data_IF_935392264506
#
_entry.id   IF_935392264506
#
_cell.length_a   1.000
_cell.length_b   1.000
_cell.length_c   1.000
_cell.angle_alpha   90.00
_cell.angle_beta   90.00
_cell.angle_gamma   90.00
#
_symmetry.space_group_name_H-M   'P 1'
#
loop_
_entity.id
_entity.type
_entity.pdbx_description
1 polymer ?
#
# COMPACT_ATOMS: atom_id res chain seq x y z
N UNK A 1 -32.53 33.01 0.75
CA UNK A 1 -30.80 32.94 0.86
C UNK A 1 -30.57 31.24 1.37
N UNK A 2 -31.58 30.91 2.84
CA UNK A 2 -31.44 29.36 3.52
C UNK A 2 -31.15 28.19 2.47
N UNK A 3 -31.90 28.55 1.24
CA UNK A 3 -32.08 27.14 0.15
C UNK A 3 -30.21 26.86 -0.34
N UNK A 4 -29.75 27.87 -0.99
CA UNK A 4 -28.85 27.81 -1.43
C UNK A 4 -27.72 27.60 -0.20
N UNK A 5 -27.58 27.53 0.91
CA UNK A 5 -26.86 27.42 2.05
C UNK A 5 -27.10 25.90 2.09
N UNK A 6 -28.15 25.04 2.22
CA UNK A 6 -28.40 23.97 2.39
C UNK A 6 -27.92 22.95 1.52
N UNK A 7 -28.22 23.85 -0.24
CA UNK A 7 -27.58 23.03 -1.29
C UNK A 7 -25.70 22.65 -1.42
N UNK A 8 -25.18 23.76 -0.80
CA UNK A 8 -24.02 24.00 -0.22
C UNK A 8 -23.23 23.15 0.55
N UNK A 9 -24.14 22.74 1.90
CA UNK A 9 -23.67 22.26 2.48
C UNK A 9 -23.50 20.77 2.53
N UNK A 10 -24.83 20.25 1.78
CA UNK A 10 -25.29 19.30 0.89
C UNK A 10 -24.40 18.08 0.07
N UNK A 11 -24.04 19.46 -1.18
CA UNK A 11 -22.71 19.38 -1.89
C UNK A 11 -21.43 19.18 -1.06
N UNK A 12 -21.41 19.45 0.10
CA UNK A 12 -19.78 19.41 0.68
C UNK A 12 -20.35 18.21 1.20
N UNK A 13 -21.16 17.93 1.71
CA UNK A 13 -21.41 16.27 2.35
C UNK A 13 -21.10 14.93 1.93
N UNK A 14 -21.35 15.59 0.44
CA UNK A 14 -21.13 14.27 -0.32
C UNK A 14 -20.21 14.03 -1.09
N UNK A 15 -19.13 15.20 -0.93
CA UNK A 15 -17.87 15.06 -1.35
C UNK A 15 -16.88 14.35 -0.57
N UNK A 16 -17.49 14.21 0.79
CA UNK A 16 -16.23 13.22 1.86
C UNK A 16 -16.84 12.04 1.43
N UNK A 17 -16.73 11.29 0.24
CA UNK A 17 -16.35 10.20 -0.19
C UNK A 17 -15.33 9.54 0.81
N UNK A 18 -15.72 8.76 1.53
CA UNK A 18 -14.58 7.74 2.05
C UNK A 18 -14.04 6.85 1.24
N UNK A 19 -12.37 7.44 0.82
CA UNK A 19 -11.83 6.46 0.27
C UNK A 19 -12.09 5.05 0.24
N UNK A 20 -12.65 4.47 -0.35
CA UNK A 20 -12.96 2.98 -0.56
C UNK A 20 -11.28 1.83 -0.91
N UNK A 21 -9.97 1.70 -0.34
CA UNK A 21 -9.18 1.65 -0.59
C UNK A 21 -8.00 1.22 0.17
N UNK A 22 -6.99 0.71 0.51
CA UNK A 22 -5.79 0.52 1.56
C UNK A 22 -4.38 1.15 1.14
N UNK A 23 -4.25 2.07 1.86
CA UNK A 23 -3.02 2.72 2.03
C UNK A 23 -1.99 2.81 3.05
N UNK A 24 -0.96 2.62 2.99
CA UNK A 24 -0.04 2.85 3.95
C UNK A 24 0.25 4.46 4.23
N UNK A 25 -0.23 5.17 4.26
CA UNK A 25 0.20 6.67 4.09
C UNK A 25 1.55 7.30 3.59
N UNK A 26 1.67 8.12 3.83
CA UNK A 26 3.37 9.18 3.25
C UNK A 26 4.47 8.56 4.11
N UNK A 27 3.31 7.94 5.44
CA UNK A 27 4.73 7.92 6.39
C UNK A 27 4.74 6.35 6.60
N UNK A 28 4.80 5.45 6.10
CA UNK A 28 4.81 4.10 6.15
C UNK A 28 5.11 3.29 4.60
N UNK A 29 5.32 2.25 4.68
CA UNK A 29 6.02 1.32 3.64
C UNK A 29 5.71 -0.03 3.33
N UNK A 30 5.36 -0.46 2.01
CA UNK A 30 4.52 -1.71 2.09
C UNK A 30 6.00 -2.71 2.52
N UNK A 31 5.84 -3.27 3.53
CA UNK A 31 6.83 -4.30 3.83
C UNK A 31 6.55 -5.78 3.93
N UNK A 32 5.33 -5.87 3.78
CA UNK A 32 4.24 -7.74 3.73
C UNK A 32 3.59 -7.75 2.82
N UNK A 33 3.41 -8.47 1.76
CA UNK A 33 2.76 -9.41 1.33
C UNK A 33 2.02 -10.69 1.41
N UNK A 34 0.53 -10.79 1.55
CA UNK A 34 -0.07 -11.71 1.98
C UNK A 34 -0.84 -11.86 1.03
N UNK A 35 -1.21 -14.03 0.28
CA UNK A 35 -2.67 -13.57 0.18
C UNK A 35 -3.30 -15.03 0.25
N UNK A 36 -4.45 -14.47 1.49
CA UNK A 36 -4.83 -15.51 2.34
C UNK A 36 -5.42 -16.58 1.63
N UNK A 37 -5.75 -17.79 2.78
CA UNK A 37 -6.34 -18.88 1.96
C UNK A 37 -7.54 -18.55 1.23
N UNK A 38 -8.37 -17.75 1.48
CA UNK A 38 -9.72 -17.15 0.50
C UNK A 38 -8.95 -16.32 -0.51
N UNK A 39 -7.73 -15.88 -0.81
CA UNK A 39 -7.52 -15.21 -2.42
C UNK A 39 -7.38 -13.99 -1.63
N UNK A 40 -7.78 -13.54 -0.64
CA UNK A 40 -7.85 -12.00 -0.43
C UNK A 40 -6.66 -11.08 -0.09
N UNK A 41 -5.72 -10.85 -1.32
CA UNK A 41 -4.72 -10.34 -1.08
C UNK A 41 -4.56 -9.15 0.33
N UNK A 42 -3.83 -9.26 1.15
CA UNK A 42 -3.52 -7.89 2.07
C UNK A 42 -1.92 -7.64 2.14
N UNK A 43 -2.04 -6.11 2.24
CA UNK A 43 -0.91 -5.37 2.41
C UNK A 43 -0.41 -4.85 3.97
N UNK A 44 1.10 -5.22 4.27
CA UNK A 44 1.46 -5.09 5.39
C UNK A 44 2.34 -3.70 5.11
N UNK A 45 2.10 -2.63 6.21
CA UNK A 45 2.64 -1.63 6.08
C UNK A 45 3.75 -1.16 7.12
N UNK A 46 4.50 -0.69 7.53
CA UNK A 46 5.54 -0.74 8.06
C UNK A 46 6.38 1.10 8.62
N UNK A 47 6.56 1.53 9.58
CA UNK A 47 7.29 2.67 9.70
C UNK A 47 8.66 2.30 10.17
N UNK A 48 9.74 2.24 9.00
CA UNK A 48 11.31 2.29 9.17
C UNK A 48 11.77 3.71 10.24
N UNK A 49 12.90 3.41 10.98
CA UNK A 49 13.03 4.61 11.93
C UNK A 49 13.97 5.46 10.98
N UNK A 50 14.46 5.17 9.32
CA UNK A 50 14.91 6.09 8.72
C UNK A 50 13.56 7.02 7.92
N UNK A 51 12.57 6.81 8.37
CA UNK A 51 11.30 7.24 7.20
C UNK A 51 10.28 7.89 7.51
N UNK A 52 9.35 8.05 7.80
CA UNK A 52 7.87 8.91 7.95
C UNK A 52 8.00 10.44 8.82
N UNK A 53 9.26 11.07 8.95
CA UNK A 53 9.15 12.14 9.69
C UNK A 53 9.15 13.57 8.76
N UNK A 54 8.70 14.35 9.33
CA UNK A 54 8.61 15.60 9.01
C UNK A 54 9.81 16.35 9.51
N UNK A 55 9.98 17.59 8.74
CA UNK A 55 11.25 18.37 8.92
C UNK A 55 11.35 18.62 10.44
N UNK A 56 9.97 18.83 10.62
CA UNK A 56 10.16 19.02 12.58
C UNK A 56 10.55 18.48 13.30
N UNK A 57 10.75 16.99 12.85
CA UNK A 57 10.89 16.10 13.67
C UNK A 57 9.59 15.30 14.41
N UNK A 58 8.60 15.55 14.03
CA UNK A 58 7.66 15.06 14.18
C UNK A 58 6.68 13.84 13.37
N UNK A 59 6.39 12.78 13.55
CA UNK A 59 5.59 11.87 12.74
C UNK A 59 4.33 12.87 11.86
N UNK A 60 4.97 12.07 10.28
CA UNK A 60 3.82 12.72 9.11
C UNK A 60 2.91 12.30 9.28
N UNK A 61 1.23 13.11 8.97
CA UNK A 61 0.16 13.13 9.38
C UNK A 61 -0.59 12.18 8.58
N UNK A 62 -0.23 11.90 7.61
CA UNK A 62 -1.21 10.80 7.11
C UNK A 62 -0.88 9.46 7.26
N UNK A 63 -1.69 8.78 7.97
CA UNK A 63 -1.74 7.79 8.66
C UNK A 63 -1.91 6.49 7.82
N UNK A 64 -1.68 5.36 7.82
CA UNK A 64 -1.97 4.01 6.99
C UNK A 64 -3.59 3.82 7.17
N UNK A 65 -4.75 3.24 6.29
CA UNK A 65 -5.50 3.12 6.04
C UNK A 65 -6.36 1.77 5.76
N UNK A 66 -7.06 1.11 6.23
CA UNK A 66 -7.16 -0.46 5.02
C UNK A 66 -8.38 -0.60 5.47
N UNK A 67 -8.74 -1.28 4.07
CA UNK A 67 -10.42 -1.30 3.18
C UNK A 67 -10.97 -2.85 4.03
N UNK A 68 -11.55 -3.29 4.19
CA UNK A 68 -12.72 -4.13 5.02
C UNK A 68 -13.12 -4.95 3.61
N UNK A 69 -13.17 -6.01 3.12
CA UNK A 69 -13.25 -7.07 2.31
C UNK A 69 -14.14 -8.34 3.19
N UNK A 70 -15.28 -8.88 2.99
CA UNK A 70 -15.88 -9.62 4.09
C UNK A 70 -15.71 -9.20 5.12
N UNK A 71 -15.45 -7.92 6.51
CA UNK A 71 -15.44 -8.02 7.32
C UNK A 71 -13.47 -8.70 8.00
N UNK A 72 -12.94 -8.59 6.73
CA UNK A 72 -11.38 -8.71 7.16
C UNK A 72 -10.80 -7.48 6.29
N UNK A 73 -9.88 -6.98 6.64
CA UNK A 73 -8.96 -6.00 6.36
C UNK A 73 -7.90 -6.47 5.21
N UNK A 74 -7.98 -5.73 4.31
CA UNK A 74 -6.85 -5.84 2.87
C UNK A 74 -5.89 -5.18 3.58
N UNK A 75 -5.52 -4.77 4.39
CA UNK A 75 -3.86 -4.81 5.25
C UNK A 75 -3.47 -4.54 6.57
N UNK A 76 -2.62 -3.70 7.30
CA UNK A 76 -2.29 -3.42 9.04
C UNK A 76 -1.17 -3.04 8.80
N UNK A 77 -1.31 -2.23 9.87
CA UNK A 77 0.13 -1.36 10.10
C UNK A 77 1.06 -2.37 11.03
N UNK A 78 2.36 -2.51 10.79
CA UNK A 78 3.20 -3.17 12.07
C UNK A 78 3.10 -3.04 13.25
N UNK A 79 2.51 -3.70 14.20
CA UNK A 79 2.00 -2.92 15.56
C UNK A 79 3.08 -2.10 16.33
N UNK A 80 4.34 -2.41 15.89
CA UNK A 80 5.43 -1.44 17.21
C UNK A 80 5.61 -0.32 16.36
N UNK A 81 4.85 0.21 15.12
CA UNK A 81 4.61 1.28 14.37
C UNK A 81 3.30 1.82 14.32
N UNK A 82 2.13 1.12 15.16
CA UNK A 82 0.87 1.93 15.42
C UNK A 82 1.45 2.66 16.67
N UNK A 83 2.24 2.66 17.65
CA UNK A 83 2.24 3.35 19.09
C UNK A 83 2.86 4.87 18.21
N UNK A 84 2.51 5.94 19.18
CA UNK A 84 3.02 7.05 18.95
C UNK A 84 4.59 7.41 19.83
N UNK A 85 5.72 8.03 18.80
CA UNK A 85 6.59 7.92 19.24
C UNK A 85 6.80 9.06 19.31
N UNK A 86 7.94 9.50 20.66
CA UNK A 86 8.26 11.15 20.86
C UNK A 86 8.75 12.10 19.35
N UNK A 87 9.01 12.79 19.18
CA UNK A 87 9.46 13.68 17.92
C UNK A 87 10.81 13.47 18.04
N UNK A 88 11.61 12.91 17.02
CA UNK A 88 13.22 13.03 17.05
C UNK A 88 13.30 13.72 16.12
N UNK A 89 14.20 14.84 17.02
CA UNK A 89 15.43 16.16 16.51
C UNK A 89 16.45 15.96 15.77
N UNK A 90 17.18 16.15 15.46
CA UNK A 90 18.57 16.01 14.85
C UNK A 90 18.49 17.44 13.71
N UNK A 91 19.60 18.00 14.24
CA UNK A 91 20.23 19.56 13.18
C UNK A 91 20.15 19.16 11.65
N UNK A 92 19.11 19.44 10.94
CA UNK A 92 19.31 20.16 9.28
C UNK A 92 17.99 18.77 8.95
N UNK A 93 17.56 18.14 10.06
CA UNK A 93 16.57 17.03 9.64
C UNK A 93 15.77 17.68 8.51
N UNK A 94 15.80 16.75 7.49
CA UNK A 94 15.02 16.80 6.76
C UNK A 94 13.47 16.03 6.24
N UNK A 95 12.57 16.15 5.69
CA UNK A 95 11.40 15.60 5.79
C UNK A 95 11.67 14.14 4.87
N UNK A 96 11.72 13.16 5.46
CA UNK A 96 11.37 11.57 4.93
C UNK A 96 9.92 11.14 4.73
N UNK A 97 9.30 11.73 3.54
CA UNK A 97 7.88 11.22 3.71
C UNK A 97 8.03 10.67 1.88
N UNK A 98 6.85 10.06 1.57
CA UNK A 98 6.46 9.80 0.60
C UNK A 98 5.90 10.68 -0.52
N UNK A 99 5.85 10.69 -1.61
CA UNK A 99 5.02 11.51 -2.35
C UNK A 99 3.74 10.23 -3.19
N UNK A 100 2.84 10.42 -2.54
CA UNK A 100 1.64 9.22 -3.79
C UNK A 100 0.75 9.81 -4.10
N UNK A 101 0.13 8.82 -5.62
CA UNK A 101 -0.93 9.22 -6.32
C UNK A 101 -2.12 9.47 -5.89
N UNK A 102 -2.92 10.45 -6.62
CA UNK A 102 -4.74 10.28 -5.74
C UNK A 102 -5.53 8.79 -6.11
N UNK A 103 -4.58 8.32 -7.02
CA UNK A 103 -5.90 7.07 -7.74
C UNK A 103 -5.12 5.87 -8.10
N UNK A 104 -5.82 4.88 -7.77
CA UNK A 104 -5.45 3.93 -7.98
C UNK A 104 -5.44 2.77 -9.45
N UNK A 105 -4.57 2.25 -10.22
CA UNK A 105 -4.30 2.32 -11.59
C UNK A 105 -4.04 0.83 -11.68
N UNK A 106 -4.24 -0.08 -12.89
CA UNK A 106 -4.15 -1.36 -13.00
C UNK A 106 -2.46 -1.42 -13.71
N UNK A 107 -1.96 -0.39 -14.25
CA UNK A 107 -1.09 -0.62 -14.77
C UNK A 107 0.24 -0.88 -14.23
N UNK A 108 0.39 -1.01 -12.94
CA UNK A 108 1.71 -1.22 -11.79
C UNK A 108 1.95 -0.15 -11.65
N UNK A 109 3.15 0.23 -10.73
CA UNK A 109 4.14 1.19 -10.37
C UNK A 109 5.37 1.36 -11.25
N UNK A 110 5.71 2.77 -11.85
CA UNK A 110 6.72 2.61 -12.74
C UNK A 110 8.25 2.74 -11.50
N UNK A 111 9.27 2.71 -12.54
CA UNK A 111 10.80 2.82 -12.11
C UNK A 111 10.86 4.00 -10.89
N UNK A 112 11.52 3.59 -9.78
CA UNK A 112 11.31 4.69 -8.95
C UNK A 112 10.12 5.06 -8.08
N UNK A 113 9.02 4.21 -8.18
CA UNK A 113 7.68 4.35 -7.39
C UNK A 113 7.75 2.53 -6.93
N UNK A 114 6.65 2.74 -6.14
CA UNK A 114 6.24 1.33 -5.41
C UNK A 114 5.34 1.59 -4.94
N UNK A 115 4.15 0.81 -4.28
CA UNK A 115 3.02 -0.17 -4.05
C UNK A 115 2.50 0.40 -2.62
N UNK A 116 2.31 2.16 -2.89
CA UNK A 116 1.51 2.86 -1.60
C UNK A 116 0.53 2.29 -1.04
N UNK A 117 -0.39 1.33 -1.90
CA UNK A 117 -1.70 0.96 -1.49
C UNK A 117 -2.25 0.16 -2.31
N UNK A 118 -3.49 -0.80 -2.19
CA UNK A 118 -4.41 -1.76 -3.34
C UNK A 118 -5.33 -1.51 -2.79
N UNK A 119 -6.00 -1.65 -3.77
CA UNK A 119 -7.92 -1.65 -3.93
C UNK A 119 -8.36 -3.02 -4.84
N UNK A 120 -9.65 -3.52 -4.18
CA UNK A 120 -10.12 -4.15 -5.35
C UNK A 120 -10.96 -3.75 -6.48
N UNK A 121 -11.25 -3.90 -7.72
CA UNK A 121 -11.30 -3.95 -8.70
C UNK A 121 -12.80 -3.37 -9.20
N UNK A 122 -13.41 -4.47 -8.25
CA UNK A 122 -14.97 -3.93 -7.60
C UNK A 122 -14.91 -2.03 -7.40
N UNK A 123 -14.53 -1.67 -6.90
CA UNK A 123 -14.40 -0.33 -6.56
C UNK A 123 -14.35 0.80 -7.75
N UNK A 124 -15.27 0.99 -8.31
CA UNK A 124 -15.34 2.06 -9.33
C UNK A 124 -14.86 3.46 -8.17
N UNK A 125 -14.30 4.29 -8.12
CA UNK A 125 -14.23 6.06 -7.69
C UNK A 125 -15.33 6.40 -9.00
N UNK A 126 -16.25 6.81 -8.21
CA UNK A 126 -17.48 7.73 -9.20
C UNK A 126 -18.69 7.14 -7.67
N UNK A 127 -20.00 7.70 -7.37
CA UNK A 127 -20.74 8.55 -6.86
C UNK A 127 -21.65 7.39 -7.01
N UNK A 128 -22.26 6.18 -6.92
CA UNK A 128 -23.05 5.28 -7.10
C UNK A 128 -22.92 4.04 -5.98
N UNK A 129 -22.72 4.05 -4.69
CA UNK A 129 -22.78 2.91 -3.64
C UNK A 129 -23.96 2.27 -3.76
N UNK A 130 -24.18 1.35 -4.52
CA UNK A 130 -24.85 0.44 -3.29
C UNK A 130 -24.19 -0.95 -3.89
N UNK A 131 -23.39 -0.94 -3.11
CA UNK A 131 -22.56 -2.70 -2.43
C UNK A 131 -23.84 -3.62 -2.65
N UNK A 132 -24.04 -3.99 -3.70
CA UNK A 132 -25.16 -5.18 -4.05
C UNK A 132 -24.79 -6.56 -3.99
N UNK A 133 -24.85 -7.11 -2.48
CA UNK A 133 -24.89 -8.39 -2.05
C UNK A 133 -24.16 -9.36 -3.22
N UNK A 134 -22.86 -9.73 -3.07
CA UNK A 134 -22.07 -10.21 -4.40
C UNK A 134 -22.82 -11.67 -3.76
N UNK A 135 -23.62 -12.59 -5.08
CA UNK A 135 -24.63 -13.68 -4.57
C UNK A 135 -23.34 -14.79 -4.56
N UNK A 136 -23.85 -15.60 -3.34
CA UNK A 136 -22.96 -16.53 -2.87
C UNK A 136 -22.06 -17.51 -3.68
N UNK A 137 -22.14 -17.41 -5.03
CA UNK A 137 -21.46 -18.06 -6.23
C UNK A 137 -20.84 -17.46 -6.66
N UNK A 138 -20.32 -16.01 -6.43
CA UNK A 138 -19.14 -14.99 -7.19
C UNK A 138 -18.21 -14.89 -6.14
N UNK A 139 -18.41 -15.45 -4.59
CA UNK A 139 -17.40 -14.92 -3.84
C UNK A 139 -16.00 -15.70 -4.67
N UNK A 140 -16.04 -16.70 -4.56
CA UNK A 140 -14.49 -17.55 -5.62
C UNK A 140 -13.82 -16.41 -6.96
N UNK A 141 -14.93 -15.54 -7.41
CA UNK A 141 -14.79 -13.74 -8.62
C UNK A 141 -14.30 -13.00 -7.97
N UNK A 142 -14.21 -12.92 -6.69
CA UNK A 142 -13.69 -11.21 -5.96
C UNK A 142 -12.27 -11.79 -5.95
N UNK A 143 -12.01 -13.23 -5.42
CA UNK A 143 -10.70 -13.63 -4.64
C UNK A 143 -9.56 -13.84 -5.75
N UNK A 144 -10.41 -13.83 -7.38
CA UNK A 144 -9.07 -14.42 -8.58
C UNK A 144 -8.45 -13.28 -8.43
N UNK A 145 -7.40 -13.02 -8.03
CA UNK A 145 -6.28 -11.61 -8.72
C UNK A 145 -6.15 -11.00 -9.52
N UNK A 146 -6.71 -11.37 -10.85
CA UNK A 146 -6.56 -10.21 -12.33
C UNK A 146 -7.19 -8.77 -12.09
N UNK A 147 -7.53 -8.49 -11.00
CA UNK A 147 -8.07 -6.97 -10.64
C UNK A 147 -7.86 -6.55 -9.39
N UNK A 148 -6.58 -6.47 -9.21
CA UNK A 148 -5.89 -5.78 -8.12
C UNK A 148 -5.51 -4.39 -8.66
N UNK A 149 -6.09 -3.42 -8.52
CA UNK A 149 -5.41 -1.64 -8.50
C UNK A 149 -4.40 -1.25 -7.61
N UNK A 150 -3.39 -0.48 -7.71
CA UNK A 150 -1.78 -0.36 -6.80
C UNK A 150 -2.31 1.67 -6.87
N UNK A 151 -1.97 1.75 -6.14
CA UNK A 151 -1.72 3.43 -5.64
C UNK A 151 0.19 3.28 -5.35
N UNK A 152 0.60 4.23 -6.22
CA UNK A 152 1.59 4.49 -6.57
C UNK A 152 2.56 5.21 -5.45
N UNK A 153 3.56 4.91 -4.77
CA UNK A 153 4.48 6.05 -4.08
C UNK A 153 5.52 6.36 -4.36
N UNK A 154 6.48 7.42 -3.98
CA UNK A 154 7.69 8.00 -4.43
C UNK A 154 8.27 8.54 -3.72
N UNK A 155 9.59 8.60 -3.64
CA UNK A 155 10.67 8.95 -2.60
C UNK A 155 12.14 8.71 -2.89
N UNK A 156 12.38 10.05 -3.76
CA UNK A 156 13.85 10.72 -4.44
C UNK A 156 15.02 10.04 -3.83
N UNK A 157 15.10 9.70 -2.82
CA UNK A 157 15.95 9.12 -2.42
C UNK A 157 16.16 7.53 -2.61
N UNK A 158 14.96 6.52 -3.15
CA UNK A 158 14.72 5.38 -2.76
C UNK A 158 15.16 5.44 -4.79
N UNK A 159 15.36 6.38 -5.28
CA UNK A 159 15.95 6.08 -6.86
C UNK A 159 17.31 5.39 -6.95
N UNK A 160 18.26 4.81 -5.88
CA UNK A 160 19.36 4.51 -5.62
C UNK A 160 19.18 3.15 -5.08
N UNK A 161 18.03 2.34 -5.00
CA UNK A 161 17.62 1.43 -4.51
C UNK A 161 18.36 -0.02 -5.80
N UNK A 162 18.80 -0.82 -5.29
CA UNK A 162 18.51 -2.05 -6.32
C UNK A 162 17.75 -2.83 -6.35
N UNK A 163 17.42 -3.58 -7.30
CA UNK A 163 16.27 -4.37 -7.51
C UNK A 163 16.67 -6.19 -6.70
N UNK A 164 15.40 -6.67 -5.61
CA UNK A 164 15.82 -7.90 -4.52
C UNK A 164 15.66 -8.98 -5.63
N UNK A 165 14.69 -8.77 -6.65
CA UNK A 165 13.97 -9.99 -7.64
C UNK A 165 12.51 -9.67 -7.19
N UNK A 166 11.96 -10.91 -7.87
CA UNK A 166 10.20 -11.38 -7.96
C UNK A 166 10.18 -12.59 -7.23
N UNK A 167 8.85 -12.30 -6.69
CA UNK A 167 8.34 -13.71 -5.97
C UNK A 167 7.24 -13.99 -6.07
N UNK A 168 6.71 -15.56 -6.47
CA UNK A 168 5.52 -16.11 -6.74
C UNK A 168 5.06 -16.10 -5.55
N UNK A 169 3.62 -15.48 -5.19
CA UNK A 169 2.76 -15.79 -4.16
C UNK A 169 1.69 -16.10 -4.38
N UNK A 170 1.32 -17.13 -3.94
CA UNK A 170 -0.07 -18.15 -4.17
C UNK A 170 -1.02 -17.88 -2.98
N UNK A 171 -2.08 -18.73 -2.69
CA UNK A 171 -3.04 -18.52 -1.52
C UNK A 171 -2.38 -19.10 -0.31
N UNK A 172 -2.37 -18.88 0.52
CA UNK A 172 -1.84 -19.11 1.86
C UNK A 172 -0.65 -18.65 2.42
N UNK A 173 -0.06 -17.86 0.92
CA UNK A 173 1.85 -17.67 1.04
C UNK A 173 1.80 -16.09 1.63
N UNK A 174 3.37 -15.86 1.95
CA UNK A 174 3.34 -14.60 2.46
C UNK A 174 4.46 -14.26 2.08
N UNK A 175 4.94 -12.75 1.59
CA UNK A 175 6.43 -12.30 1.60
C UNK A 175 6.73 -11.21 2.16
N UNK A 176 7.65 -11.12 3.05
CA UNK A 176 8.35 -10.67 4.05
C UNK A 176 9.40 -9.60 3.91
N UNK A 177 9.50 -8.49 3.49
CA UNK A 177 10.77 -7.83 3.43
C UNK A 177 11.33 -7.13 5.05
N UNK A 178 11.96 -6.59 4.87
CA UNK A 178 12.70 -6.47 6.23
C UNK A 178 13.37 -5.23 6.63
N UNK A 179 13.75 -4.63 7.62
CA UNK A 179 14.91 -3.83 8.02
C UNK A 179 16.35 -4.30 7.55
N UNK A 180 17.22 -3.92 7.15
CA UNK A 180 18.70 -4.11 6.99
C UNK A 180 19.52 -3.66 7.52
N UNK A 181 20.18 -3.91 8.81
CA UNK A 181 20.55 -4.08 9.82
C UNK A 181 22.66 -4.42 9.11
N UNK A 182 23.13 -3.16 9.89
CA UNK A 182 24.42 -3.49 9.94
C UNK A 182 25.03 -3.12 11.34
N UNK A 183 25.34 -4.43 12.12
CA UNK A 183 25.51 -4.19 13.42
C UNK A 183 24.06 -3.74 14.09
N UNK A 184 23.90 -2.97 15.11
CA UNK A 184 23.36 -2.11 15.82
C UNK A 184 22.44 -0.53 14.62
N UNK A 185 23.41 -0.56 13.56
CA UNK A 185 22.93 0.56 12.53
C UNK A 185 21.85 0.09 11.55
N UNK A 186 20.61 1.11 11.12
CA UNK A 186 19.83 0.66 10.23
C UNK A 186 20.40 1.14 9.08
N UNK A 187 20.53 0.43 7.97
CA UNK A 187 21.38 0.89 6.66
C UNK A 187 20.38 0.82 5.61
N UNK A 188 18.98 0.32 5.86
CA UNK A 188 18.14 -0.20 4.41
C UNK A 188 16.89 -0.71 4.96
N UNK A 189 15.55 -0.74 3.97
CA UNK A 189 14.66 -1.35 4.12
C UNK A 189 14.17 -1.60 3.09
N UNK A 190 13.79 -2.90 2.67
CA UNK A 190 13.01 -3.86 2.23
C UNK A 190 11.70 -3.08 1.43
N UNK A 191 11.15 -2.85 0.28
CA UNK A 191 9.62 -2.86 -0.30
C UNK A 191 9.11 -3.20 -1.53
N UNK A 192 8.20 -3.18 -1.32
CA UNK A 192 7.04 -4.04 -2.63
C UNK A 192 6.79 -3.02 -3.34
N UNK A 193 7.77 -2.89 -4.66
CA UNK A 193 8.01 -2.34 -5.43
C UNK A 193 6.63 -2.37 -6.48
N UNK A 194 6.63 -3.57 -7.01
CA UNK A 194 5.34 -3.93 -7.55
C UNK A 194 4.69 -5.30 -7.44
N UNK A 195 3.13 -5.33 -8.21
CA UNK A 195 2.56 -6.61 -8.11
C UNK A 195 1.58 -6.66 -9.16
N UNK A 196 2.20 -7.84 -9.57
CA UNK A 196 1.55 -8.29 -11.35
C UNK A 196 1.08 -9.45 -10.69
N UNK A 197 0.23 -9.29 -12.24
CA UNK A 197 -1.17 -10.49 -11.79
C UNK A 197 -0.66 -11.02 -13.43
N UNK A 198 -0.38 -12.52 -13.21
CA UNK A 198 -0.55 -13.17 -14.25
C UNK A 198 -1.45 -13.76 -14.69
N UNK A 199 -2.02 -13.44 -15.88
CA UNK A 199 -3.00 -14.14 -17.02
C UNK A 199 -3.44 -15.48 -17.74
N UNK A 200 -4.29 -15.66 -17.40
CA UNK A 200 -4.19 -17.24 -18.49
C UNK A 200 -3.98 -17.49 -19.79
N UNK A 201 -3.37 -18.02 -20.16
CA UNK A 201 -2.67 -18.45 -21.94
C UNK A 201 -3.20 -19.67 -22.40
N UNK A 202 -4.16 -19.52 -23.30
CA UNK A 202 -4.50 -20.69 -24.07
C UNK A 202 -5.62 -22.46 -23.81
N UNK A 203 -6.62 -21.46 -22.96
CA UNK A 203 -7.77 -22.63 -22.85
C UNK A 203 -7.11 -23.42 -21.42
N UNK A 204 -5.76 -23.70 -21.47
CA UNK A 204 -5.86 -25.08 -20.26
C UNK A 204 -6.18 -23.91 -19.10
N UNK A 205 -7.09 -24.68 -18.30
CA UNK A 205 -6.60 -24.04 -16.55
C UNK A 205 -5.99 -24.48 -15.81
N UNK A 206 -4.67 -23.64 -15.18
CA UNK A 206 -4.15 -23.61 -14.59
C UNK A 206 -4.13 -22.97 -13.30
N UNK A 207 -4.82 -23.88 -12.05
CA UNK A 207 -5.02 -22.82 -10.99
C UNK A 207 -4.49 -21.65 -10.60
N UNK A 208 -5.77 -20.52 -9.77
CA UNK A 208 -5.74 -19.53 -10.10
C UNK A 208 -5.12 -18.46 -9.37
N UNK A 209 -3.88 -18.76 -8.75
CA UNK A 209 -3.48 -18.16 -7.75
C UNK A 209 -2.12 -18.43 -7.89
N UNK A 210 -1.54 -16.81 -8.70
CA UNK A 210 -0.40 -16.52 -9.36
C UNK A 210 -0.08 -14.84 -9.34
N UNK A 211 0.54 -14.04 -8.08
CA UNK A 211 1.10 -13.16 -8.28
C UNK A 211 2.20 -12.92 -8.27
N UNK A 212 3.20 -12.75 -9.25
CA UNK A 212 4.42 -12.36 -8.74
C UNK A 212 4.32 -10.94 -8.26
N UNK A 213 5.58 -10.38 -7.78
CA UNK A 213 5.29 -9.56 -6.72
C UNK A 213 7.15 -9.44 -7.22
N UNK A 214 7.14 -7.96 -7.43
CA UNK A 214 8.82 -7.60 -7.65
C UNK A 214 8.92 -6.85 -6.19
N UNK A 215 9.98 -7.29 -5.36
CA UNK A 215 10.15 -7.13 -4.23
C UNK A 215 11.64 -6.35 -4.95
N UNK A 216 11.91 -5.58 -4.06
CA UNK A 216 13.32 -4.60 -4.60
C UNK A 216 13.10 -2.90 -3.93
N UNK A 217 14.64 -2.42 -3.82
CA UNK A 217 15.47 -3.03 -2.91
C UNK A 217 15.94 -2.29 -1.62
N UNK A 218 16.86 -2.77 -1.07
CA UNK A 218 17.80 -1.85 -0.17
C UNK A 218 18.24 -1.15 -0.74
N UNK A 219 18.42 0.71 0.02
CA UNK A 219 18.63 1.70 0.20
C UNK A 219 20.36 1.10 0.74
N UNK A 220 21.44 2.03 0.42
CA UNK A 220 22.70 2.09 1.01
C UNK A 220 22.82 3.22 1.41
N UNK A 221 23.38 4.30 2.27
CA UNK A 221 24.38 5.11 2.44
C UNK A 221 24.60 4.99 3.93
N UNK A 222 25.65 5.02 4.10
CA UNK A 222 26.72 5.07 5.42
C UNK A 222 27.10 6.05 5.47
N UNK A 223 26.41 6.93 6.80
CA UNK A 223 27.02 7.85 7.60
C UNK A 223 27.73 8.89 6.64
N UNK A 224 26.88 10.18 6.97
CA UNK A 224 27.91 11.66 7.00
C UNK A 224 28.02 12.63 8.47
N UNK A 225 29.01 12.15 9.22
CA UNK A 225 29.85 12.88 9.96
C UNK A 225 29.38 12.96 11.27
#
# INVERSE_FOLDING_TARGET
MIRRIFCYIFSIYLVVQYTQASYCGQSAIPFTFQVLHSGLPVLGCARPNCFGWNANGTRADETAMFYKINGKEDGYLRHSDQADRSPYRDQGMVARVAKCQETYSKNGCEEGQWIGGIAPQGISQGSDLQVKPVPETSKSMIYSSPFLKVRCCSYAPLLESEDRGVAMVTNGQLVVGGEVMNGDALEGFDYIADIKTEGIKNGRFVPSDLCPLQEGKSTLYPYDG
#
